data_IF_003346447937
#
_entry.id   IF_003346447937
#
_cell.length_a   1.000
_cell.length_b   1.000
_cell.length_c   1.000
_cell.angle_alpha   90.00
_cell.angle_beta   90.00
_cell.angle_gamma   90.00
#
_symmetry.space_group_name_H-M   'P 1'
#
loop_
_entity.id
_entity.type
_entity.pdbx_description
1 polymer ?
#
# COMPACT_ATOMS: atom_id res chain seq x y z
N UNK A 1 -8.85 48.75 9.77
CA UNK A 1 -7.33 48.24 10.92
C UNK A 1 -6.63 46.99 10.70
N UNK A 2 -5.25 47.76 10.56
CA UNK A 2 -4.31 46.14 10.28
C UNK A 2 -3.66 45.13 11.20
N UNK A 3 -4.26 45.27 12.32
CA UNK A 3 -3.72 44.40 13.12
C UNK A 3 -4.58 43.99 14.91
N UNK A 4 -4.75 43.24 15.09
CA UNK A 4 -5.60 43.52 16.22
C UNK A 4 -5.16 41.87 17.26
N UNK A 5 -4.84 41.85 18.70
CA UNK A 5 -4.90 41.13 19.15
C UNK A 5 -5.67 40.92 20.65
N UNK A 6 -5.30 39.94 21.13
CA UNK A 6 -6.41 39.62 22.34
C UNK A 6 -5.77 38.71 22.96
N UNK A 7 -6.68 38.56 24.71
CA UNK A 7 -6.51 37.70 25.48
C UNK A 7 -5.08 38.77 26.26
N UNK A 8 -5.29 39.63 27.40
CA UNK A 8 -4.66 40.09 28.47
C UNK A 8 -5.55 40.18 29.72
N UNK A 9 -5.19 40.15 31.06
CA UNK A 9 -5.64 40.09 32.09
C UNK A 9 -6.22 41.49 32.04
N UNK A 10 -7.73 41.31 32.51
CA UNK A 10 -8.29 42.27 32.71
C UNK A 10 -8.13 43.78 34.06
N UNK A 11 -7.91 44.80 34.04
CA UNK A 11 -7.59 45.27 35.08
C UNK A 11 -8.85 46.48 35.09
N UNK A 12 -9.49 46.51 36.21
CA UNK A 12 -10.46 47.27 36.34
C UNK A 12 -11.65 47.08 35.10
N UNK A 13 -12.09 46.13 34.22
CA UNK A 13 -12.54 46.28 33.39
C UNK A 13 -12.67 46.47 32.16
N UNK A 14 -11.38 47.36 31.51
CA UNK A 14 -10.72 47.33 30.93
C UNK A 14 -10.61 47.11 29.23
N UNK A 15 -10.15 45.54 29.74
CA UNK A 15 -10.66 44.74 28.35
C UNK A 15 -12.39 43.80 28.58
N UNK A 16 -13.17 44.13 27.52
CA UNK A 16 -14.16 43.40 27.37
C UNK A 16 -13.96 42.69 25.57
N UNK A 17 -14.31 41.26 25.58
CA UNK A 17 -14.47 40.86 24.30
C UNK A 17 -16.16 40.79 23.74
N UNK A 18 -16.18 40.76 22.51
CA UNK A 18 -17.59 40.25 21.80
C UNK A 18 -17.56 38.63 21.39
N UNK A 19 -18.33 38.39 20.84
CA UNK A 19 -18.73 37.39 20.36
C UNK A 19 -18.16 36.89 18.90
N UNK A 20 -17.97 37.96 18.66
CA UNK A 20 -17.25 37.66 17.19
C UNK A 20 -15.82 37.93 17.84
N UNK A 21 -15.22 38.52 18.54
CA UNK A 21 -13.66 37.72 18.81
C UNK A 21 -13.35 36.28 19.20
N UNK A 22 -14.47 35.95 19.95
CA UNK A 22 -14.45 34.49 19.98
C UNK A 22 -14.39 33.95 19.24
N UNK A 23 -15.42 34.15 18.32
CA UNK A 23 -15.50 32.88 17.06
C UNK A 23 -14.60 33.29 16.19
N UNK A 24 -13.52 34.36 16.02
CA UNK A 24 -12.60 34.91 14.80
C UNK A 24 -11.53 34.17 15.34
N UNK A 25 -11.08 33.63 16.73
CA UNK A 25 -10.31 32.75 17.06
C UNK A 25 -10.10 31.07 16.18
N UNK A 26 -11.16 30.84 15.56
CA UNK A 26 -11.33 29.66 14.94
C UNK A 26 -11.39 29.95 13.46
N UNK A 27 -11.26 31.30 13.41
CA UNK A 27 -10.82 31.49 11.41
C UNK A 27 -9.44 30.92 11.28
N UNK A 28 -9.76 30.09 10.27
CA UNK A 28 -8.41 29.38 9.74
C UNK A 28 -8.15 27.87 10.40
N UNK A 29 -8.57 27.65 11.52
CA UNK A 29 -8.49 26.93 12.52
C UNK A 29 -9.56 25.89 11.98
N UNK A 30 -10.99 26.05 11.48
CA UNK A 30 -12.33 25.45 11.18
C UNK A 30 -13.25 26.36 9.69
N UNK A 31 -13.32 25.42 8.87
CA UNK A 31 -13.90 26.08 7.94
C UNK A 31 -15.33 26.23 7.75
N UNK A 32 -16.04 27.02 7.81
CA UNK A 32 -17.85 27.01 7.44
C UNK A 32 -18.23 25.80 7.13
N UNK A 33 -19.27 25.56 7.76
CA UNK A 33 -19.67 24.07 7.28
C UNK A 33 -20.13 23.19 8.00
N UNK A 34 -21.23 22.16 8.08
CA UNK A 34 -21.41 21.34 8.64
C UNK A 34 -20.89 20.14 9.08
N UNK A 35 -20.20 19.46 10.16
CA UNK A 35 -19.35 18.71 10.65
C UNK A 35 -20.18 17.35 10.21
N UNK A 36 -19.72 16.36 9.34
CA UNK A 36 -20.31 15.03 8.40
C UNK A 36 -20.71 14.31 9.69
N UNK A 37 -19.58 14.08 10.35
CA UNK A 37 -19.53 13.07 11.71
C UNK A 37 -20.35 13.01 12.89
N UNK A 38 -20.99 13.86 13.33
CA UNK A 38 -21.78 14.54 14.62
C UNK A 38 -22.97 14.54 14.52
N UNK A 39 -23.35 13.73 15.30
CA UNK A 39 -25.11 13.46 15.03
C UNK A 39 -25.68 12.68 13.96
N UNK A 40 -26.41 13.27 13.23
CA UNK A 40 -26.82 12.59 11.37
C UNK A 40 -26.62 13.81 10.69
N UNK A 41 -25.66 15.11 10.86
CA UNK A 41 -25.06 16.04 10.11
C UNK A 41 -25.89 16.91 9.95
N UNK A 42 -27.38 17.09 9.90
CA UNK A 42 -28.22 17.62 9.94
C UNK A 42 -28.89 17.05 8.52
N UNK A 43 -29.03 16.15 8.55
CA UNK A 43 -29.97 14.87 7.84
C UNK A 43 -31.46 15.60 7.61
N UNK A 44 -32.28 15.88 6.57
CA UNK A 44 -33.49 16.26 5.94
C UNK A 44 -34.00 15.02 5.73
N UNK A 45 -35.28 14.54 6.23
CA UNK A 45 -36.18 13.77 6.20
C UNK A 45 -37.34 13.90 6.34
N UNK A 46 -38.76 13.12 5.58
CA UNK A 46 -39.94 13.03 5.94
C UNK A 46 -40.14 12.64 7.07
N UNK A 47 -41.18 13.87 8.04
CA UNK A 47 -41.59 13.43 9.30
C UNK A 47 -43.17 12.53 9.05
N UNK A 48 -43.84 13.01 9.84
CA UNK A 48 -45.79 12.76 9.60
C UNK A 48 -46.95 13.69 9.43
N UNK A 49 -47.76 13.34 8.55
CA UNK A 49 -48.37 14.49 7.93
C UNK A 49 -47.93 15.44 6.83
N UNK A 50 -47.64 16.20 7.12
CA UNK A 50 -46.63 17.38 6.15
C UNK A 50 -45.08 18.25 6.54
N UNK A 51 -44.62 17.22 7.19
CA UNK A 51 -43.43 17.26 8.50
C UNK A 51 -42.51 16.95 7.15
N UNK A 52 -40.99 18.37 7.70
CA UNK A 52 -39.82 17.59 7.82
C UNK A 52 -38.94 17.98 8.49
N UNK A 53 -38.49 16.51 8.91
CA UNK A 53 -37.43 17.07 9.77
C UNK A 53 -36.23 16.99 9.86
N UNK A 54 -35.56 18.13 10.18
CA UNK A 54 -33.83 17.94 10.23
C UNK A 54 -33.40 17.52 11.46
N UNK A 55 -32.64 16.36 10.74
CA UNK A 55 -32.37 15.40 12.57
C UNK A 55 -30.90 16.29 12.83
N UNK A 56 -30.84 15.54 14.04
CA UNK A 56 -29.32 16.07 15.02
C UNK A 56 -28.36 16.37 14.16
N UNK A 57 -27.42 17.60 14.43
CA UNK A 57 -26.37 17.81 13.72
C UNK A 57 -25.59 19.05 14.53
N UNK A 58 -24.16 19.26 13.98
CA UNK A 58 -23.14 20.74 14.39
C UNK A 58 -22.81 21.03 13.54
N UNK A 59 -22.69 23.00 13.10
CA UNK A 59 -22.20 23.31 12.34
C UNK A 59 -21.26 24.19 13.01
N UNK A 60 -20.39 24.81 12.23
CA UNK A 60 -19.48 26.02 12.46
C UNK A 60 -20.03 27.05 11.20
N UNK A 61 -20.28 28.18 11.41
CA UNK A 61 -20.93 29.09 10.44
C UNK A 61 -20.87 30.27 10.97
N UNK A 62 -20.30 30.92 9.73
CA UNK A 62 -19.34 32.40 9.76
C UNK A 62 -19.63 32.75 11.63
N UNK A 63 -18.45 31.92 11.95
CA UNK A 63 -17.65 32.67 13.28
C UNK A 63 -18.68 31.91 14.75
N UNK A 64 -20.01 31.45 14.19
CA UNK A 64 -21.17 31.00 15.16
C UNK A 64 -20.73 29.36 15.37
N UNK A 65 -20.66 28.79 16.27
CA UNK A 65 -21.51 27.28 16.84
C UNK A 65 -22.82 27.30 16.80
N UNK A 66 -23.64 25.89 16.01
CA UNK A 66 -24.52 25.43 15.96
C UNK A 66 -24.97 24.30 16.10
N UNK A 67 -26.11 24.16 16.88
CA UNK A 67 -26.32 22.62 17.24
C UNK A 67 -27.73 22.20 17.42
N UNK A 68 -27.85 21.37 16.81
CA UNK A 68 -29.55 20.39 16.89
C UNK A 68 -29.05 19.22 17.67
N UNK A 69 -29.21 19.15 18.95
CA UNK A 69 -29.03 18.20 20.02
C UNK A 69 -30.20 16.92 19.75
N UNK A 70 -31.58 17.29 19.26
CA UNK A 70 -32.58 16.61 19.24
C UNK A 70 -33.02 16.57 17.21
N UNK A 71 -33.97 15.98 17.06
CA UNK A 71 -34.50 16.15 15.56
C UNK A 71 -34.67 17.23 15.62
N UNK A 72 -35.53 18.50 14.59
CA UNK A 72 -36.02 19.80 14.31
C UNK A 72 -37.26 19.69 13.18
N UNK A 73 -38.21 20.22 13.50
CA UNK A 73 -39.60 19.37 13.02
C UNK A 73 -39.70 20.36 12.69
N UNK A 74 -40.37 20.88 11.07
CA UNK A 74 -41.05 21.97 10.44
C UNK A 74 -42.28 21.38 9.52
N UNK A 75 -43.71 22.06 9.80
CA UNK A 75 -44.31 22.12 9.33
C UNK A 75 -44.53 22.56 7.95
N UNK A 76 -44.67 21.73 6.84
CA UNK A 76 -44.98 22.27 5.20
C UNK A 76 -46.34 22.87 5.22
N UNK A 77 -46.92 24.17 4.09
CA UNK A 77 -47.56 23.97 3.91
C UNK A 77 -48.42 23.45 2.59
N UNK A 78 -49.76 23.51 2.59
CA UNK A 78 -50.24 22.60 1.45
C UNK A 78 -49.37 22.78 0.07
N UNK A 79 -49.41 22.01 -1.14
CA UNK A 79 -49.31 21.86 -2.26
C UNK A 79 -50.48 22.97 -3.03
N UNK A 80 -50.21 24.05 -3.69
CA UNK A 80 -51.03 24.87 -4.41
C UNK A 80 -51.98 24.28 -5.37
N UNK A 81 -52.70 24.93 -6.07
CA UNK A 81 -53.12 24.27 -7.29
C UNK A 81 -52.53 24.46 -8.71
N UNK A 82 -51.67 25.59 -8.30
CA UNK A 82 -51.59 26.16 -9.92
C UNK A 82 -49.84 25.81 -10.38
N UNK A 83 -49.43 25.23 -9.41
CA UNK A 83 -47.97 24.83 -9.84
C UNK A 83 -46.91 23.51 -8.85
N UNK A 84 -46.00 23.17 -9.37
CA UNK A 84 -45.02 22.38 -8.29
C UNK A 84 -44.53 23.65 -7.38
N UNK A 85 -44.37 23.80 -6.03
CA UNK A 85 -43.85 24.71 -5.07
C UNK A 85 -42.47 24.20 -4.41
N UNK A 86 -41.20 25.10 -4.46
CA UNK A 86 -40.08 24.83 -3.94
C UNK A 86 -40.06 25.25 -2.79
N UNK A 87 -39.74 24.65 -1.72
CA UNK A 87 -39.50 24.98 -0.60
C UNK A 87 -37.75 24.88 0.08
N UNK A 88 -37.29 25.40 0.58
CA UNK A 88 -35.61 25.09 1.33
C UNK A 88 -35.31 25.04 2.66
N UNK A 89 -34.95 23.85 2.97
CA UNK A 89 -33.95 24.04 4.40
C UNK A 89 -32.44 24.94 4.35
N UNK A 90 -32.16 25.61 5.34
CA UNK A 90 -31.41 26.64 5.21
C UNK A 90 -30.86 26.44 6.65
N UNK A 91 -29.07 26.19 6.69
CA UNK A 91 -28.42 26.75 7.81
C UNK A 91 -28.26 28.46 8.13
N UNK A 92 -28.88 29.05 9.14
CA UNK A 92 -28.96 30.71 9.10
C UNK A 92 -27.88 31.03 9.75
N UNK A 93 -27.47 32.39 9.74
CA UNK A 93 -26.58 33.29 10.99
C UNK A 93 -27.05 35.06 10.57
N UNK A 94 -27.79 35.36 11.90
CA UNK A 94 -28.18 36.55 11.31
C UNK A 94 -27.26 36.98 12.38
N UNK A 95 -26.98 38.09 12.41
CA UNK A 95 -26.26 39.06 13.37
C UNK A 95 -26.67 40.63 13.51
N UNK A 96 -27.92 41.28 13.02
CA UNK A 96 -28.26 42.18 13.10
C UNK A 96 -29.34 42.17 14.41
N UNK A 97 -28.88 43.28 15.51
CA UNK A 97 -28.80 43.80 16.48
C UNK A 97 -30.51 43.62 17.05
N UNK A 98 -30.75 43.42 16.02
CA UNK A 98 -32.69 43.09 16.70
C UNK A 98 -33.05 41.58 16.54
N UNK A 99 -32.11 40.80 15.44
CA UNK A 99 -32.53 39.00 15.58
C UNK A 99 -31.79 38.66 16.34
N UNK A 100 -30.23 38.86 16.34
CA UNK A 100 -29.11 37.92 16.77
C UNK A 100 -29.40 36.31 17.40
N UNK A 101 -29.59 35.62 15.86
CA UNK A 101 -29.79 34.08 15.73
C UNK A 101 -28.89 33.17 15.04
N UNK A 102 -28.73 32.03 15.76
CA UNK A 102 -28.19 31.07 14.03
C UNK A 102 -29.02 29.77 14.68
N UNK A 103 -28.97 29.04 13.61
CA UNK A 103 -30.13 27.63 13.41
C UNK A 103 -30.56 27.68 11.84
N UNK A 104 -31.17 26.33 11.75
CA UNK A 104 -31.75 25.90 10.51
C UNK A 104 -32.93 26.12 10.58
N UNK A 105 -33.60 26.81 9.72
CA UNK A 105 -34.62 27.71 8.88
C UNK A 105 -35.30 26.92 7.66
N UNK A 106 -36.72 27.38 7.41
CA UNK A 106 -37.31 26.76 6.18
C UNK A 106 -37.31 28.16 5.23
N UNK A 107 -37.42 28.00 3.67
CA UNK A 107 -37.97 29.34 3.36
C UNK A 107 -38.40 28.40 2.34
N UNK A 108 -40.19 28.91 2.44
CA UNK A 108 -40.88 28.68 1.78
C UNK A 108 -41.09 29.59 0.22
N UNK A 109 -41.02 28.69 -0.96
CA UNK A 109 -40.90 29.21 -2.00
C UNK A 109 -42.28 29.61 -2.50
N UNK A 110 -42.55 29.83 -3.88
CA UNK A 110 -43.65 30.75 -4.53
C UNK A 110 -44.12 29.44 -5.37
N UNK A 111 -45.67 29.29 -5.52
CA UNK A 111 -46.37 28.44 -6.34
C UNK A 111 -45.94 28.73 -8.07
N UNK A 112 -45.59 27.60 -8.80
CA UNK A 112 -44.87 27.93 -9.74
C UNK A 112 -43.40 27.92 -10.24
N UNK A 113 -42.97 28.53 -8.87
CA UNK A 113 -41.77 29.79 -8.93
C UNK A 113 -40.29 28.31 -9.10
N UNK A 114 -39.03 29.51 -9.02
CA UNK A 114 -38.09 28.32 -9.05
C UNK A 114 -37.56 27.99 -7.76
N UNK A 115 -36.55 27.29 -7.81
CA UNK A 115 -36.02 26.64 -6.50
C UNK A 115 -35.40 28.02 -5.37
N UNK A 116 -35.85 28.30 -4.13
CA UNK A 116 -35.54 29.05 -3.37
C UNK A 116 -33.83 29.72 -3.18
N UNK A 117 -33.35 30.95 -3.08
CA UNK A 117 -31.99 30.62 -3.30
C UNK A 117 -31.80 31.59 -1.54
N UNK A 118 -30.54 31.33 -1.38
CA UNK A 118 -29.83 32.16 0.40
C UNK A 118 -29.63 33.13 0.39
N UNK A 119 -30.24 34.03 1.27
CA UNK A 119 -29.69 35.28 1.83
C UNK A 119 -28.33 35.27 1.55
N UNK A 120 -27.74 35.88 1.38
CA UNK A 120 -26.24 36.45 1.43
C UNK A 120 -26.21 38.02 1.80
N UNK A 121 -26.04 38.77 2.89
CA UNK A 121 -25.98 40.16 2.63
C UNK A 121 -24.52 40.16 4.11
N UNK A 122 -24.26 41.19 4.44
CA UNK A 122 -23.20 41.28 5.40
C UNK A 122 -23.83 40.84 6.62
N UNK A 123 -25.20 41.08 7.26
CA UNK A 123 -25.48 40.71 8.62
C UNK A 123 -26.17 40.34 8.73
N UNK A 124 -26.97 38.70 7.57
CA UNK A 124 -27.54 37.54 7.13
C UNK A 124 -26.87 36.45 5.93
N UNK A 125 -26.23 35.81 6.56
CA UNK A 125 -25.82 34.32 5.83
C UNK A 125 -26.94 32.81 5.86
N UNK A 126 -26.87 32.41 5.04
CA UNK A 126 -27.46 31.71 4.72
C UNK A 126 -27.16 30.32 3.45
N UNK A 127 -27.05 29.07 4.05
CA UNK A 127 -26.59 28.14 3.11
C UNK A 127 -27.56 27.33 3.09
N UNK A 128 -28.03 26.60 1.44
CA UNK A 128 -28.51 25.66 1.70
C UNK A 128 -28.27 23.97 2.20
N UNK A 129 -28.84 23.33 3.19
CA UNK A 129 -29.18 21.96 3.44
C UNK A 129 -29.58 21.45 2.66
N UNK A 130 -30.86 21.74 2.35
CA UNK A 130 -31.73 20.68 1.16
C UNK A 130 -32.84 21.12 0.53
N UNK A 131 -32.84 20.94 -0.69
CA UNK A 131 -34.43 21.45 -1.07
C UNK A 131 -35.38 20.60 -1.23
N UNK A 132 -36.84 21.06 -0.91
CA UNK A 132 -38.01 20.18 -0.58
C UNK A 132 -39.08 20.55 -1.93
N UNK A 133 -39.60 19.28 -3.32
CA UNK A 133 -40.09 19.92 -3.68
C UNK A 133 -41.45 19.47 -3.73
N UNK A 134 -42.58 20.39 -3.09
CA UNK A 134 -43.77 20.33 -2.73
C UNK A 134 -45.08 20.39 -4.11
N UNK A 135 -45.15 18.94 -5.01
CA UNK A 135 -46.10 18.55 -5.81
C UNK A 135 -47.17 19.31 -5.80
N UNK A 136 -47.55 20.15 -6.60
CA UNK A 136 -48.93 21.04 -7.03
C UNK A 136 -50.22 19.45 -6.48
N UNK A 137 -51.22 20.45 -5.62
CA UNK A 137 -52.30 19.36 -4.75
C UNK A 137 -51.82 18.43 -3.80
N UNK A 138 -50.17 18.16 -3.19
CA UNK A 138 -49.75 17.52 -2.25
C UNK A 138 -50.42 17.82 -1.27
N UNK A 139 -51.16 16.68 -0.24
CA UNK A 139 -51.79 17.14 1.06
C UNK A 139 -51.00 16.53 2.29
N UNK A 140 -49.98 15.41 2.01
CA UNK A 140 -49.02 15.43 3.01
C UNK A 140 -47.92 15.03 2.40
N UNK A 141 -46.97 14.62 3.00
CA UNK A 141 -45.51 14.32 2.36
C UNK A 141 -44.85 12.83 1.62
N UNK A 142 -46.05 12.15 1.82
CA UNK A 142 -45.89 11.61 0.78
C UNK A 142 -45.61 11.64 -0.39
N UNK A 143 -45.87 12.90 -0.89
CA UNK A 143 -45.22 13.34 -2.74
C UNK A 143 -44.07 14.42 -2.60
N UNK A 144 -43.90 14.73 -1.35
CA UNK A 144 -42.89 15.49 -1.55
C UNK A 144 -41.81 14.87 -2.15
N UNK A 145 -40.43 15.57 -2.29
CA UNK A 145 -39.32 15.03 -3.05
C UNK A 145 -38.06 15.95 -1.84
N UNK A 146 -37.32 15.34 -1.53
CA UNK A 146 -36.40 16.21 -0.76
C UNK A 146 -34.65 15.88 -1.22
N UNK A 147 -34.45 16.76 -1.77
CA UNK A 147 -33.07 16.77 -2.58
C UNK A 147 -32.06 17.28 -1.71
N UNK A 148 -31.30 16.17 -0.95
CA UNK A 148 -30.00 16.49 0.10
C UNK A 148 -28.97 17.85 -0.63
N UNK A 149 -29.05 18.43 -0.21
CA UNK A 149 -27.70 19.18 -1.07
C UNK A 149 -26.24 19.65 -0.01
N UNK A 150 -26.36 19.34 0.83
CA UNK A 150 -25.12 19.43 1.86
C UNK A 150 -23.48 17.95 1.33
N UNK A 151 -22.73 19.36 1.19
CA UNK A 151 -21.27 19.08 0.36
C UNK A 151 -21.48 19.25 -1.07
N UNK A 152 -22.39 19.52 -1.51
CA UNK A 152 -22.69 19.78 -3.04
C UNK A 152 -21.93 20.64 -3.68
N UNK A 153 -20.82 20.92 -4.78
CA UNK A 153 -20.08 22.11 -5.18
C UNK A 153 -20.72 23.30 -4.90
N UNK A 154 -20.82 24.08 -5.01
CA UNK A 154 -21.06 25.80 -5.01
C UNK A 154 -21.24 26.65 -3.60
N UNK A 155 -21.67 27.78 -3.39
CA UNK A 155 -21.16 28.77 -2.77
C UNK A 155 -22.65 28.80 -1.77
N UNK A 156 -23.69 28.54 -2.77
CA UNK A 156 -24.91 28.48 -1.97
C UNK A 156 -25.17 27.14 -1.06
N UNK A 157 -24.47 26.21 -1.17
CA UNK A 157 -24.66 24.66 -0.68
C UNK A 157 -24.15 24.76 0.88
N UNK A 158 -24.69 24.13 1.88
CA UNK A 158 -23.54 23.82 2.89
C UNK A 158 -22.59 22.77 3.14
N UNK A 159 -21.75 23.10 2.99
CA UNK A 159 -20.24 22.87 2.51
C UNK A 159 -20.06 21.74 3.94
N UNK A 160 -18.99 20.96 4.08
CA UNK A 160 -18.47 19.84 4.94
C UNK A 160 -17.45 20.81 5.82
N UNK A 161 -17.78 21.17 7.34
CA UNK A 161 -16.36 21.64 7.70
C UNK A 161 -15.56 20.88 7.64
N UNK A 162 -14.30 21.79 7.51
CA UNK A 162 -12.79 21.23 7.65
C UNK A 162 -12.28 21.69 9.09
N UNK A 163 -11.12 20.93 9.01
CA UNK A 163 -10.56 21.40 10.30
C UNK A 163 -9.20 21.07 10.30
N UNK A 164 -8.25 21.91 10.50
CA UNK A 164 -6.69 21.37 10.67
C UNK A 164 -6.26 20.30 11.74
N UNK A 165 -7.38 19.98 12.37
CA UNK A 165 -7.02 18.91 13.44
C UNK A 165 -7.64 17.67 13.32
N UNK A 166 -7.59 17.53 12.24
CA UNK A 166 -8.37 16.11 11.84
C UNK A 166 -7.32 14.92 12.25
N UNK A 167 -7.71 13.80 12.66
CA UNK A 167 -6.44 12.56 12.73
C UNK A 167 -6.51 12.81 11.56
N UNK A 168 -4.89 12.46 11.07
CA UNK A 168 -4.64 11.81 9.47
C UNK A 168 -5.12 11.37 8.99
N UNK A 169 -5.84 11.46 7.96
CA UNK A 169 -6.83 10.63 6.81
C UNK A 169 -5.91 10.61 5.68
N UNK A 170 -5.53 9.20 5.78
CA UNK A 170 -4.89 8.85 4.49
C UNK A 170 -5.98 8.73 3.10
N UNK A 171 -6.27 9.43 2.68
CA UNK A 171 -7.44 9.16 1.28
C UNK A 171 -5.93 7.97 0.61
N UNK A 172 -6.73 7.03 0.17
CA UNK A 172 -6.22 5.65 -1.08
C UNK A 172 -6.72 5.80 -1.78
N UNK A 173 -6.60 6.80 -2.57
CA UNK A 173 -7.41 6.52 -4.41
C UNK A 173 -6.85 5.68 -5.58
N UNK A 174 -5.36 5.82 -5.22
CA UNK A 174 -4.83 4.01 -5.84
C UNK A 174 -3.73 3.18 -5.31
N UNK A 175 -3.31 2.36 -6.10
CA UNK A 175 -2.32 1.51 -5.18
C UNK A 175 -0.94 2.27 -5.10
N UNK A 176 -0.17 3.74 -5.46
CA UNK A 176 0.70 4.09 -5.15
C UNK A 176 0.52 4.93 -3.67
N UNK A 177 -0.97 5.34 -3.31
CA UNK A 177 -1.42 6.30 -1.96
C UNK A 177 -1.29 4.56 -1.11
N UNK A 178 -1.69 3.50 -1.30
CA UNK A 178 -1.70 2.66 -0.49
C UNK A 178 0.14 2.25 0.09
N UNK A 179 0.81 2.44 -0.95
CA UNK A 179 2.16 1.88 -1.02
C UNK A 179 3.24 3.10 -0.17
N UNK A 180 2.82 3.80 -0.74
CA UNK A 180 3.53 5.33 0.16
C UNK A 180 2.88 5.64 1.86
N UNK A 181 1.66 4.71 2.06
CA UNK A 181 0.86 4.81 3.34
C UNK A 181 2.16 4.21 4.19
N UNK A 182 2.53 2.80 3.83
CA UNK A 182 3.32 1.52 4.08
C UNK A 182 4.56 1.44 4.41
N UNK A 183 5.24 3.09 3.31
CA UNK A 183 6.41 2.52 3.18
C UNK A 183 7.88 2.49 4.14
N UNK A 184 7.07 3.10 5.21
CA UNK A 184 8.05 3.43 6.70
C UNK A 184 8.26 2.24 7.36
N UNK A 185 7.58 0.66 7.16
CA UNK A 185 7.34 -0.72 7.64
C UNK A 185 8.00 -1.13 6.71
N UNK A 186 9.25 -1.34 7.26
CA UNK A 186 10.32 -2.56 6.54
C UNK A 186 9.43 -4.03 6.86
N UNK A 187 9.10 -4.16 7.59
CA UNK A 187 8.00 -5.96 7.72
C UNK A 187 7.10 -5.98 6.87
N UNK A 188 6.53 -4.68 6.21
CA UNK A 188 5.35 -5.03 4.97
C UNK A 188 6.26 -5.30 3.74
N UNK A 189 7.50 -5.02 3.53
CA UNK A 189 8.37 -4.98 2.31
C UNK A 189 8.38 -6.79 2.33
N UNK A 190 7.92 -7.70 2.85
CA UNK A 190 8.10 -8.70 2.57
C UNK A 190 7.14 -9.69 2.47
N UNK A 191 5.75 -8.70 2.19
CA UNK A 191 4.48 -9.16 1.85
C UNK A 191 4.03 -9.02 0.91
N UNK A 192 4.45 -7.12 0.46
CA UNK A 192 3.72 -6.53 -0.72
C UNK A 192 4.38 -6.71 -2.19
N UNK A 193 4.04 -6.98 -2.97
CA UNK A 193 4.83 -6.73 -4.29
C UNK A 193 4.36 -5.55 -5.01
N UNK A 194 5.27 -4.98 -5.57
CA UNK A 194 4.99 -3.62 -6.15
C UNK A 194 5.15 -4.06 -7.96
N UNK A 195 6.52 -4.64 -8.15
CA UNK A 195 6.87 -4.85 -9.53
C UNK A 195 7.32 -3.30 -10.33
N UNK A 196 8.17 -1.94 -9.55
CA UNK A 196 8.59 -1.38 -10.20
C UNK A 196 10.02 -1.36 -10.76
N UNK A 197 10.14 -0.17 -11.80
CA UNK A 197 11.29 -0.47 -12.14
C UNK A 197 12.07 0.85 -10.76
N UNK A 198 13.45 0.30 -10.18
CA UNK A 198 13.96 1.16 -9.72
C UNK A 198 15.27 2.03 -10.41
N UNK A 199 15.60 1.80 -11.22
CA UNK A 199 16.63 2.78 -12.00
C UNK A 199 17.20 1.38 -12.64
N UNK A 200 18.53 2.46 -14.03
CA UNK A 200 19.48 1.55 -14.40
C UNK A 200 20.51 0.75 -13.54
N UNK A 201 20.79 1.61 -12.01
CA UNK A 201 21.91 1.29 -11.33
C UNK A 201 21.55 1.72 -9.70
N UNK A 202 22.07 1.20 -8.93
CA UNK A 202 21.68 1.10 -7.55
C UNK A 202 21.91 2.66 -7.05
N UNK A 203 21.21 3.44 -6.35
CA UNK A 203 21.59 4.78 -6.24
C UNK A 203 22.09 4.96 -4.78
N UNK A 204 22.73 5.98 -4.40
CA UNK A 204 23.32 6.20 -2.84
C UNK A 204 22.18 6.24 -1.88
N UNK A 205 20.51 6.18 -2.27
CA UNK A 205 19.50 6.35 -1.51
C UNK A 205 19.23 4.74 -1.17
N UNK A 206 19.12 3.90 -2.62
CA UNK A 206 18.73 3.20 -2.23
C UNK A 206 19.79 1.92 -1.49
N UNK A 207 20.90 2.22 -1.16
CA UNK A 207 22.11 1.34 -0.98
C UNK A 207 21.80 1.77 0.68
N UNK A 208 21.88 3.56 1.37
CA UNK A 208 21.31 3.32 2.13
C UNK A 208 19.86 3.00 3.23
N UNK A 209 19.20 2.84 2.17
CA UNK A 209 18.01 2.21 2.90
C UNK A 209 17.76 0.67 3.39
N UNK A 210 18.91 0.30 2.17
CA UNK A 210 18.99 -1.18 2.79
C UNK A 210 19.68 -1.22 4.17
N UNK A 211 21.40 -0.65 4.06
CA UNK A 211 22.14 -0.68 4.99
C UNK A 211 21.43 -0.02 6.45
N UNK A 212 20.63 0.57 6.54
CA UNK A 212 19.79 1.13 7.86
C UNK A 212 18.31 0.03 7.70
N UNK A 213 18.56 -0.98 7.14
CA UNK A 213 17.24 -1.83 7.42
C UNK A 213 15.72 -1.08 6.94
N UNK A 214 15.93 0.68 7.06
CA UNK A 214 14.26 0.78 6.44
C UNK A 214 13.64 0.00 4.96
N UNK A 215 14.38 -0.27 4.06
CA UNK A 215 14.10 0.09 2.48
C UNK A 215 12.72 0.80 2.39
N UNK A 216 13.25 1.89 2.53
CA UNK A 216 12.22 2.99 2.18
C UNK A 216 12.21 2.77 0.40
N UNK A 217 11.36 2.66 0.13
CA UNK A 217 10.83 2.57 -1.58
C UNK A 217 11.48 1.56 -2.48
N UNK A 218 11.65 0.66 -1.83
CA UNK A 218 12.04 -0.84 -2.05
C UNK A 218 10.61 -1.84 -1.44
N UNK A 219 10.29 -2.75 -2.55
CA UNK A 219 9.50 -3.45 -2.61
C UNK A 219 9.78 -5.18 -3.10
N UNK A 220 9.25 -6.11 -2.76
CA UNK A 220 9.45 -7.52 -3.71
C UNK A 220 8.69 -7.19 -4.93
N UNK A 221 9.06 -7.85 -5.88
CA UNK A 221 9.27 -7.50 -7.19
C UNK A 221 9.83 -6.34 -8.31
N UNK A 222 10.22 -5.54 -7.38
CA UNK A 222 10.76 -3.77 -7.45
C UNK A 222 12.55 -4.58 -8.72
N UNK A 223 12.88 -3.49 -9.62
CA UNK A 223 13.36 -4.67 -10.36
C UNK A 223 14.35 -3.60 -10.80
N UNK A 224 15.74 -3.41 -10.86
CA UNK A 224 16.88 -2.88 -11.76
C UNK A 224 17.14 -3.24 -12.90
N UNK A 225 16.82 -2.19 -14.19
CA UNK A 225 17.31 -3.18 -15.75
C UNK A 225 18.39 -1.67 -15.95
N UNK A 226 19.59 -2.32 -16.37
CA UNK A 226 20.55 -0.65 -17.12
C UNK A 226 20.18 -0.36 -18.25
N UNK A 227 19.38 -1.10 -19.27
CA UNK A 227 19.12 -0.78 -20.28
C UNK A 227 18.17 -1.82 -20.78
N UNK A 228 17.24 -1.17 -21.75
CA UNK A 228 16.06 -2.01 -22.56
C UNK A 228 16.39 -3.72 -23.01
N UNK A 229 16.98 -3.91 -22.83
CA UNK A 229 17.66 -4.91 -23.63
C UNK A 229 18.61 -5.90 -22.52
N UNK A 230 18.92 -5.11 -21.48
CA UNK A 230 19.62 -6.20 -20.06
C UNK A 230 18.40 -7.15 -19.54
N UNK A 231 18.45 -8.26 -18.87
CA UNK A 231 18.20 -8.84 -17.75
C UNK A 231 17.13 -7.70 -16.63
N UNK A 232 16.37 -7.94 -16.35
CA UNK A 232 16.00 -7.35 -14.84
C UNK A 232 16.39 -8.01 -13.54
N UNK A 233 16.73 -7.17 -13.08
CA UNK A 233 17.14 -7.74 -11.29
C UNK A 233 16.17 -7.37 -10.43
N UNK A 234 14.97 -9.03 -10.28
CA UNK A 234 14.13 -8.62 -9.29
C UNK A 234 14.35 -9.03 -7.88
N UNK A 235 14.13 -7.94 -7.19
CA UNK A 235 14.38 -8.16 -5.44
C UNK A 235 12.92 -9.53 -5.49
N UNK A 236 13.56 -10.27 -4.80
CA UNK A 236 12.82 -11.97 -4.39
C UNK A 236 12.66 -11.75 -2.69
N UNK A 237 13.60 -11.22 -2.12
CA UNK A 237 13.43 -11.74 -1.03
C UNK A 237 14.24 -10.28 0.13
N UNK A 238 14.10 -10.11 1.51
CA UNK A 238 14.71 -8.81 2.33
C UNK A 238 14.61 -9.75 3.39
N UNK A 239 16.09 -9.16 3.82
CA UNK A 239 16.34 -9.64 5.29
C UNK A 239 16.41 -11.44 5.71
N UNK A 240 16.91 -11.82 4.45
CA UNK A 240 16.91 -13.30 4.58
C UNK A 240 17.75 -14.21 6.17
N UNK A 241 19.03 -13.46 6.54
CA UNK A 241 19.78 -13.91 7.15
C UNK A 241 19.98 -13.22 8.21
N UNK A 242 19.36 -11.79 8.44
CA UNK A 242 19.45 -11.00 9.50
C UNK A 242 19.57 -11.92 10.60
N UNK A 243 18.93 -12.72 11.54
CA UNK A 243 18.56 -12.52 12.72
C UNK A 243 19.16 -13.91 12.51
N UNK A 244 19.61 -14.41 11.40
CA UNK A 244 20.17 -16.01 11.53
C UNK A 244 21.55 -16.35 12.43
N UNK A 245 21.69 -17.50 13.29
CA UNK A 245 23.21 -17.50 13.93
C UNK A 245 24.78 -17.66 12.88
N UNK A 246 24.25 -18.13 11.90
CA UNK A 246 25.47 -18.12 10.89
C UNK A 246 25.14 -16.88 9.34
N UNK A 247 24.24 -15.84 9.62
CA UNK A 247 24.31 -14.86 8.92
C UNK A 247 24.80 -13.87 9.64
N UNK A 248 25.59 -12.68 8.80
CA UNK A 248 25.93 -11.78 9.68
C UNK A 248 25.02 -10.80 9.40
N UNK A 249 24.61 -10.16 10.81
CA UNK A 249 23.59 -9.48 11.22
C UNK A 249 23.89 -8.30 10.76
N UNK A 250 23.23 -8.23 9.47
CA UNK A 250 23.11 -6.89 8.36
C UNK A 250 22.19 -7.03 7.61
N UNK A 251 21.70 -5.77 7.20
CA UNK A 251 20.64 -5.33 6.72
C UNK A 251 20.83 -5.81 4.78
N UNK A 252 20.12 -6.61 3.97
CA UNK A 252 20.05 -7.10 2.84
C UNK A 252 18.82 -7.44 2.09
N UNK A 253 19.60 -7.26 1.04
CA UNK A 253 18.21 -8.24 -0.53
C UNK A 253 18.85 -8.88 -0.77
N UNK A 254 17.75 -9.63 -1.19
CA UNK A 254 18.47 -10.99 -2.25
C UNK A 254 17.50 -10.66 -3.58
N UNK A 255 18.25 -10.79 -5.06
CA UNK A 255 18.19 -10.60 -6.39
C UNK A 255 18.27 -11.40 -6.33
N UNK A 256 17.12 -11.94 -7.91
CA UNK A 256 17.73 -13.02 -8.74
C UNK A 256 17.35 -12.13 -10.55
N UNK A 257 17.90 -12.72 -11.29
CA UNK A 257 17.65 -12.39 -12.68
C UNK A 257 16.22 -13.24 -13.79
N UNK A 258 15.45 -11.91 -13.99
CA UNK A 258 14.03 -12.65 -14.58
C UNK A 258 14.12 -13.18 -16.12
N UNK A 259 15.52 -13.60 -16.24
CA UNK A 259 15.88 -14.51 -17.19
C UNK A 259 17.03 -15.41 -17.11
N UNK A 260 17.54 -16.13 -18.59
CA UNK A 260 18.60 -17.26 -17.96
C UNK A 260 19.68 -16.08 -18.70
N UNK A 261 20.93 -15.81 -18.14
CA UNK A 261 21.93 -15.36 -18.71
C UNK A 261 22.91 -15.95 -19.23
N UNK A 262 22.52 -17.05 -19.41
CA UNK A 262 23.36 -17.79 -20.04
C UNK A 262 22.79 -19.30 -20.26
N UNK A 263 23.77 -20.23 -20.96
CA UNK A 263 23.22 -22.05 -21.19
C UNK A 263 24.25 -22.74 -20.96
N UNK A 264 25.10 -23.33 -20.03
CA UNK A 264 26.05 -23.99 -19.90
C UNK A 264 25.45 -25.48 -18.59
N UNK A 265 26.08 -26.13 -18.96
CA UNK A 265 26.20 -27.87 -17.79
C UNK A 265 26.39 -27.12 -16.50
N UNK A 266 26.01 -28.21 -15.77
CA UNK A 266 26.06 -27.98 -14.07
C UNK A 266 27.80 -28.73 -13.62
N UNK A 267 27.76 -29.83 -14.45
CA UNK A 267 28.84 -30.67 -14.46
C UNK A 267 29.78 -31.58 -15.08
N UNK A 268 30.48 -31.46 -14.97
CA UNK A 268 31.56 -33.00 -16.06
C UNK A 268 31.95 -34.00 -15.76
N UNK A 269 32.55 -35.05 -16.84
CA UNK A 269 33.35 -36.02 -16.31
C UNK A 269 34.16 -36.19 -15.23
N UNK A 270 33.96 -36.76 -13.86
CA UNK A 270 35.17 -36.99 -12.75
C UNK A 270 34.69 -35.19 -12.16
N UNK A 271 33.27 -35.37 -11.87
CA UNK A 271 33.58 -34.01 -10.96
C UNK A 271 31.94 -33.60 -10.70
N UNK A 272 31.10 -33.37 -9.01
CA UNK A 272 30.51 -33.63 -8.97
C UNK A 272 30.13 -34.60 -7.74
N UNK A 273 31.03 -35.14 -7.51
CA UNK A 273 31.12 -36.16 -6.25
C UNK A 273 30.96 -35.51 -5.37
N UNK A 274 30.83 -34.49 -5.15
CA UNK A 274 30.05 -33.59 -3.93
C UNK A 274 28.86 -32.73 -4.09
N UNK A 275 27.93 -33.38 -5.06
CA UNK A 275 26.72 -32.24 -5.44
C UNK A 275 27.34 -30.72 -5.97
N UNK A 276 26.40 -30.23 -5.60
CA UNK A 276 26.58 -28.92 -6.01
C UNK A 276 28.02 -28.15 -5.80
N UNK A 277 28.20 -28.03 -4.44
CA UNK A 277 29.75 -28.10 -4.41
C UNK A 277 31.16 -28.42 -5.13
N UNK A 278 31.12 -29.49 -5.33
CA UNK A 278 32.20 -30.02 -6.42
C UNK A 278 31.85 -29.93 -7.76
N UNK A 279 30.33 -28.86 -8.24
CA UNK A 279 30.23 -28.70 -9.22
C UNK A 279 30.99 -28.01 -10.34
N UNK A 280 31.17 -28.16 -11.37
CA UNK A 280 32.00 -27.40 -12.33
C UNK A 280 31.58 -26.25 -12.78
N UNK A 281 29.40 -25.68 -12.42
CA UNK A 281 29.32 -24.51 -12.53
C UNK A 281 29.52 -23.58 -11.23
N UNK A 282 29.75 -24.77 -9.85
CA UNK A 282 29.78 -23.60 -8.82
C UNK A 282 31.43 -23.33 -8.79
N UNK A 283 32.54 -23.88 -9.24
CA UNK A 283 33.85 -23.24 -9.07
C UNK A 283 33.94 -22.40 -10.58
N UNK A 284 33.34 -22.36 -11.56
CA UNK A 284 33.18 -21.34 -12.68
C UNK A 284 32.81 -20.38 -12.06
N UNK A 285 31.52 -19.78 -11.25
CA UNK A 285 31.31 -18.63 -10.83
C UNK A 285 32.13 -18.47 -9.43
N UNK A 286 32.94 -19.28 -8.94
CA UNK A 286 33.89 -18.33 -8.03
C UNK A 286 34.90 -17.99 -8.49
N UNK A 287 35.25 -18.03 -10.22
CA UNK A 287 36.44 -17.01 -10.59
C UNK A 287 35.56 -16.28 -11.80
N UNK A 288 34.57 -15.74 -11.65
CA UNK A 288 33.87 -15.81 -12.74
C UNK A 288 32.57 -14.68 -12.73
N UNK A 289 32.44 -13.96 -11.64
CA UNK A 289 31.20 -12.82 -12.22
C UNK A 289 31.37 -12.45 -13.46
N UNK A 290 32.12 -11.83 -14.21
CA UNK A 290 32.51 -11.71 -15.97
C UNK A 290 31.13 -11.84 -16.98
N UNK A 291 30.99 -13.47 -16.26
CA UNK A 291 29.80 -14.19 -17.46
C UNK A 291 28.16 -13.74 -17.23
N UNK A 292 28.44 -12.52 -16.07
CA UNK A 292 26.96 -12.33 -15.37
C UNK A 292 27.49 -11.11 -14.93
N UNK A 293 27.83 -10.22 -16.44
CA UNK A 293 28.17 -8.76 -16.93
C UNK A 293 27.49 -7.96 -16.63
N UNK A 294 25.79 -8.01 -17.29
CA UNK A 294 24.94 -6.82 -16.67
C UNK A 294 24.88 -7.25 -15.25
N UNK A 295 25.25 -8.12 -14.26
CA UNK A 295 24.85 -7.72 -12.97
C UNK A 295 25.52 -6.76 -12.37
N UNK A 296 27.08 -6.17 -12.78
CA UNK A 296 28.26 -5.63 -12.44
C UNK A 296 27.81 -4.56 -13.25
N UNK A 297 26.93 -4.18 -13.89
CA UNK A 297 26.34 -2.96 -14.45
C UNK A 297 25.72 -2.24 -13.82
N UNK A 298 24.70 -3.55 -12.82
CA UNK A 298 24.10 -2.52 -11.58
C UNK A 298 24.33 -2.58 -10.82
N UNK A 299 24.95 -3.30 -10.20
CA UNK A 299 25.13 -3.43 -8.51
C UNK A 299 27.10 -3.47 -8.57
N UNK A 300 27.57 -2.74 -7.44
CA UNK A 300 29.40 -2.69 -7.31
C UNK A 300 29.59 -4.10 -6.77
N UNK A 301 30.71 -4.19 -7.27
CA UNK A 301 31.58 -6.00 -7.01
C UNK A 301 31.26 -5.26 -4.96
N UNK A 302 31.60 -4.53 -4.31
CA UNK A 302 31.76 -3.50 -2.97
C UNK A 302 30.49 -3.87 -2.27
N UNK A 303 29.27 -4.38 -2.78
CA UNK A 303 27.85 -3.94 -2.45
C UNK A 303 27.06 -5.76 -2.26
N UNK A 304 28.05 -6.58 -2.83
CA UNK A 304 27.73 -8.60 -2.53
C UNK A 304 28.04 -8.83 -1.14
N UNK A 305 27.18 -9.29 -0.67
CA UNK A 305 27.47 -9.97 0.72
C UNK A 305 27.73 -11.30 0.54
N UNK A 306 28.12 -12.19 0.74
CA UNK A 306 28.21 -13.37 1.26
C UNK A 306 27.30 -13.79 1.65
N UNK A 307 26.29 -14.92 1.77
CA UNK A 307 25.22 -15.17 2.39
C UNK A 307 25.47 -17.24 2.57
N UNK A 308 24.78 -17.58 4.43
CA UNK A 308 24.92 -18.68 4.29
C UNK A 308 24.73 -19.56 3.42
N UNK A 309 24.94 -21.03 2.96
CA UNK A 309 24.09 -21.75 2.17
C UNK A 309 24.24 -23.34 2.84
N UNK A 310 23.58 -23.65 3.04
CA UNK A 310 23.92 -25.05 3.61
C UNK A 310 23.55 -26.53 2.43
N UNK A 311 24.89 -27.05 2.27
CA UNK A 311 25.17 -28.15 1.16
C UNK A 311 26.01 -29.30 1.40
N UNK A 312 25.79 -30.31 0.96
CA UNK A 312 26.35 -32.03 1.18
C UNK A 312 27.96 -31.74 0.63
N UNK A 313 28.43 -31.96 1.31
CA UNK A 313 30.09 -31.96 0.84
C UNK A 313 30.67 -33.56 0.38
N UNK A 314 30.01 -34.83 0.63
CA UNK A 314 30.29 -35.95 0.74
C UNK A 314 29.03 -36.54 0.16
N UNK A 315 29.39 -37.86 -0.01
CA UNK A 315 28.37 -38.86 -0.29
C UNK A 315 28.78 -40.09 -0.72
N UNK A 316 28.11 -40.86 0.26
CA UNK A 316 28.14 -42.13 0.41
C UNK A 316 27.91 -43.18 -0.62
N UNK A 317 28.43 -44.22 -0.93
CA UNK A 317 28.11 -44.95 -2.60
C UNK A 317 27.60 -46.31 -1.84
N UNK A 318 26.07 -46.35 -1.64
CA UNK A 318 25.40 -47.97 -1.44
C UNK A 318 25.58 -48.60 -2.46
N UNK A 319 26.34 -48.89 -3.74
CA UNK A 319 26.47 -49.56 -4.80
C UNK A 319 25.25 -49.32 -6.00
N UNK A 320 24.73 -48.18 -5.60
CA UNK A 320 23.84 -48.01 -6.87
C UNK A 320 23.63 -46.55 -6.67
N UNK A 321 23.87 -46.14 -8.26
CA UNK A 321 24.38 -45.24 -8.91
C UNK A 321 23.25 -43.72 -8.94
N UNK A 322 21.68 -44.38 -8.42
CA UNK A 322 20.68 -43.76 -7.80
C UNK A 322 20.40 -43.80 -6.13
N UNK A 323 21.09 -44.18 -5.51
CA UNK A 323 20.83 -44.89 -4.17
C UNK A 323 21.72 -44.13 -3.17
N UNK A 324 22.73 -42.45 -3.89
CA UNK A 324 23.62 -41.97 -2.95
C UNK A 324 23.20 -41.43 -1.95
N UNK A 325 23.88 -41.69 -0.39
CA UNK A 325 23.26 -40.37 0.58
C UNK A 325 24.17 -39.83 0.62
N UNK A 326 23.78 -38.34 1.35
CA UNK A 326 24.06 -37.35 1.29
C UNK A 326 24.97 -37.14 2.93
N UNK A 327 26.37 -37.11 2.54
CA UNK A 327 27.20 -36.93 3.83
C UNK A 327 27.51 -35.77 3.60
N UNK A 328 28.55 -35.12 5.16
CA UNK A 328 29.32 -34.38 5.48
C UNK A 328 28.79 -33.09 4.89
N UNK A 329 28.07 -32.62 5.52
CA UNK A 329 26.85 -31.04 5.12
C UNK A 329 28.11 -30.05 6.05
N UNK A 330 28.39 -28.84 4.73
CA UNK A 330 28.76 -27.84 6.07
C UNK A 330 27.97 -26.76 5.25
N UNK A 331 28.03 -25.27 5.66
CA UNK A 331 28.14 -24.02 5.76
C UNK A 331 29.04 -23.58 5.05
N UNK A 332 28.68 -22.75 3.81
CA UNK A 332 29.03 -22.30 2.15
C UNK A 332 29.02 -21.05 2.69
N UNK A 333 29.61 -20.11 2.10
CA UNK A 333 29.01 -18.33 1.65
C UNK A 333 29.20 -17.91 0.82
N UNK A 334 28.69 -18.26 -0.32
CA UNK A 334 28.75 -17.93 -1.79
C UNK A 334 28.61 -16.50 -1.74
N UNK A 335 28.90 -15.04 -2.67
CA UNK A 335 28.34 -14.07 -2.95
C UNK A 335 27.21 -14.07 -4.14
N UNK A 336 27.54 -15.72 -4.65
CA UNK A 336 26.86 -15.52 -5.94
C UNK A 336 26.28 -17.30 -6.56
N UNK A 337 25.32 -17.72 -5.87
CA UNK A 337 24.95 -19.09 -6.61
C UNK A 337 23.68 -19.10 -7.26
N UNK A 338 23.12 -20.32 -7.53
CA UNK A 338 21.54 -20.84 -8.20
C UNK A 338 20.70 -20.86 -7.12
N UNK A 339 18.82 -20.68 -7.65
CA UNK A 339 18.36 -21.07 -6.47
C UNK A 339 18.45 -22.50 -6.69
N UNK A 340 17.86 -22.79 -5.16
CA UNK A 340 17.66 -24.19 -5.28
C UNK A 340 15.93 -24.44 -4.77
N UNK A 341 15.31 -25.92 -5.12
CA UNK A 341 13.76 -25.60 -5.02
C UNK A 341 13.05 -25.37 -3.76
N UNK A 342 13.64 -25.48 -2.56
CA UNK A 342 13.04 -24.67 -1.51
C UNK A 342 12.75 -23.57 -1.26
N UNK A 343 14.09 -22.70 -1.94
CA UNK A 343 13.80 -21.16 -1.88
C UNK A 343 12.94 -21.32 -3.34
N UNK A 344 12.76 -21.41 -4.32
CA UNK A 344 11.75 -20.92 -5.36
C UNK A 344 10.46 -21.28 -4.93
N UNK A 345 10.08 -22.78 -4.10
CA UNK A 345 8.52 -23.71 -4.09
C UNK A 345 8.64 -23.77 -2.91
N UNK A 346 9.50 -23.76 -1.59
CA UNK A 346 9.17 -23.99 -0.56
C UNK A 346 8.94 -25.06 0.03
N UNK A 347 9.84 -26.00 -0.57
CA UNK A 347 9.98 -27.10 -0.53
C UNK A 347 10.62 -27.99 -1.34
N UNK A 348 10.87 -29.07 -1.03
CA UNK A 348 12.44 -30.30 -2.06
C UNK A 348 11.00 -31.18 -3.01
N UNK A 349 11.02 -31.13 -3.86
CA UNK A 349 10.42 -31.83 -4.98
C UNK A 349 10.81 -32.86 -5.69
N UNK A 350 11.99 -32.94 -6.07
CA UNK A 350 12.79 -33.87 -6.68
C UNK A 350 14.31 -34.18 -6.08
N UNK A 351 14.84 -33.53 -5.22
CA UNK A 351 16.06 -33.54 -4.59
C UNK A 351 15.99 -35.05 -3.97
N UNK A 352 17.09 -35.17 -3.81
CA UNK A 352 17.33 -37.05 -3.21
C UNK A 352 17.57 -36.88 -2.06
N UNK A 353 16.05 -37.51 -0.99
CA UNK A 353 16.38 -37.48 0.32
C UNK A 353 15.95 -38.99 0.78
N UNK A 354 17.54 -39.70 0.22
CA UNK A 354 17.47 -40.76 0.84
C UNK A 354 18.14 -41.39 1.94
N UNK A 355 17.28 -42.38 2.60
CA UNK A 355 17.24 -42.87 3.87
C UNK A 355 17.65 -42.87 5.89
N UNK A 356 16.45 -41.76 6.40
CA UNK A 356 16.26 -42.03 7.40
C UNK A 356 17.05 -41.81 8.39
N UNK A 357 17.78 -40.71 8.53
CA UNK A 357 18.96 -40.16 9.26
C UNK A 357 17.93 -38.50 9.60
N UNK A 358 18.03 -38.84 11.17
CA UNK A 358 17.51 -37.58 11.77
C UNK A 358 18.42 -36.98 11.87
N UNK A 359 19.27 -36.65 10.86
CA UNK A 359 20.09 -35.16 10.68
C UNK A 359 19.91 -34.66 9.02
N UNK A 360 18.78 -35.36 8.70
CA UNK A 360 17.98 -34.61 7.42
C UNK A 360 17.16 -33.64 7.32
N UNK A 361 17.59 -32.99 8.28
CA UNK A 361 17.13 -31.23 8.20
C UNK A 361 17.86 -30.48 7.95
N UNK A 362 18.61 -30.23 6.54
CA UNK A 362 19.20 -28.98 6.58
C UNK A 362 18.57 -27.84 7.17
N UNK A 363 19.41 -27.25 7.64
CA UNK A 363 18.80 -25.88 8.08
C UNK A 363 18.46 -24.81 6.38
N UNK A 364 17.24 -24.58 6.57
CA UNK A 364 17.02 -23.02 6.78
C UNK A 364 17.53 -22.35 5.10
N UNK A 365 17.15 -22.84 4.91
CA UNK A 365 15.91 -22.36 3.55
C UNK A 365 14.75 -21.91 3.46
N UNK A 366 14.38 -20.47 3.37
CA UNK A 366 13.26 -20.34 3.66
C UNK A 366 12.64 -19.57 1.81
N UNK A 367 11.55 -20.33 1.33
CA UNK A 367 10.84 -20.07 -0.10
C UNK A 367 11.14 -18.26 0.12
N UNK A 368 11.74 -17.49 -0.86
CA UNK A 368 11.87 -16.53 -1.62
C UNK A 368 10.38 -15.67 -1.03
N UNK A 369 10.51 -14.56 -0.24
CA UNK A 369 9.24 -13.87 -0.33
C UNK A 369 8.49 -13.55 -1.55
N UNK A 370 9.02 -13.10 -2.59
CA UNK A 370 8.13 -13.36 -3.92
C UNK A 370 7.42 -13.98 -4.48
N UNK A 371 7.92 -15.51 -4.35
CA UNK A 371 6.97 -16.86 -4.37
C UNK A 371 6.64 -17.19 -3.58
N UNK A 372 6.25 -16.53 -2.22
CA UNK A 372 5.47 -17.50 -0.82
C UNK A 372 3.99 -16.61 -1.24
N UNK A 373 4.28 -15.22 -1.53
CA UNK A 373 3.04 -14.24 -1.78
C UNK A 373 2.43 -14.55 -3.10
N UNK A 374 2.70 -15.69 -4.43
CA UNK A 374 2.15 -15.92 -4.96
C UNK A 374 2.46 -15.64 -6.16
N UNK A 375 3.92 -14.61 -6.80
CA UNK A 375 3.76 -14.20 -7.83
C UNK A 375 4.80 -15.41 -8.54
N UNK A 376 4.58 -15.39 -9.89
CA UNK A 376 5.26 -16.03 -11.09
C UNK A 376 6.42 -16.60 -11.66
N UNK A 377 7.08 -17.57 -11.60
CA UNK A 377 8.32 -17.10 -12.05
C UNK A 377 8.79 -16.35 -13.31
N UNK A 378 9.26 -15.42 -13.02
CA UNK A 378 9.90 -14.87 -14.51
C UNK A 378 10.28 -15.13 -15.44
N UNK A 379 9.80 -15.07 -16.78
CA UNK A 379 10.02 -15.81 -17.74
C UNK A 379 9.89 -17.07 -17.79
N UNK A 380 8.02 -17.97 -17.73
CA UNK A 380 8.29 -18.92 -17.77
C UNK A 380 8.10 -20.26 -18.10
N UNK A 381 8.60 -19.66 -19.60
CA UNK A 381 9.02 -20.64 -20.63
C UNK A 381 10.06 -20.91 -21.02
N UNK A 382 11.01 -20.33 -20.15
CA UNK A 382 12.66 -20.44 -19.86
C UNK A 382 12.77 -21.82 -18.64
N UNK A 383 13.78 -22.66 -19.42
CA UNK A 383 14.12 -23.82 -18.23
C UNK A 383 15.71 -23.52 -17.92
N UNK A 384 15.68 -23.75 -16.76
CA UNK A 384 16.70 -23.11 -15.77
C UNK A 384 17.25 -24.27 -14.90
N UNK A 385 18.52 -24.77 -14.43
CA UNK A 385 18.53 -25.27 -13.30
C UNK A 385 18.61 -24.95 -12.24
N UNK A 386 18.25 -25.80 -11.13
CA UNK A 386 18.16 -25.80 -9.31
C UNK A 386 20.03 -26.23 -9.07
N UNK A 387 20.26 -26.06 -7.49
CA UNK A 387 21.46 -26.44 -7.05
C UNK A 387 21.02 -27.97 -6.54
N UNK A 388 19.55 -28.55 -6.55
CA UNK A 388 18.97 -29.68 -5.89
C UNK A 388 19.90 -30.87 -7.37
N UNK A 389 20.86 -31.81 -6.23
CA UNK A 389 21.35 -32.68 -6.97
C UNK A 389 20.16 -34.35 -6.37
N UNK A 390 19.73 -34.69 -7.34
CA UNK A 390 19.03 -35.87 -7.31
C UNK A 390 19.65 -37.22 -7.47
N UNK A 391 20.78 -37.35 -8.28
CA UNK A 391 21.30 -38.56 -7.85
C UNK A 391 22.99 -38.75 -8.40
N UNK A 392 23.69 -39.39 -8.83
CA UNK A 392 25.35 -39.11 -8.96
C UNK A 392 25.62 -37.88 -9.85
N UNK A 393 24.79 -38.11 -10.65
CA UNK A 393 24.76 -37.30 -12.26
C UNK A 393 23.45 -36.54 -12.67
N UNK A 394 22.73 -36.27 -11.70
CA UNK A 394 21.70 -35.67 -12.12
C UNK A 394 21.05 -34.47 -11.19
N UNK A 395 20.81 -33.23 -11.57
CA UNK A 395 20.44 -32.25 -10.81
C UNK A 395 19.23 -31.23 -11.33
N UNK A 396 18.36 -31.11 -10.32
CA UNK A 396 17.34 -30.43 -10.66
C UNK A 396 17.14 -29.19 -11.44
N UNK A 397 15.86 -29.05 -12.21
CA UNK A 397 15.85 -27.48 -13.16
C UNK A 397 14.32 -27.48 -12.72
N UNK A 398 13.94 -26.22 -13.40
CA UNK A 398 12.70 -25.80 -13.50
C UNK A 398 12.59 -26.06 -15.31
N UNK A 399 11.73 -26.96 -16.04
CA UNK A 399 11.47 -27.07 -17.22
C UNK A 399 10.37 -26.48 -17.27
N UNK A 400 10.85 -25.30 -18.40
CA UNK A 400 10.11 -24.41 -18.74
C UNK A 400 8.79 -24.23 -19.74
N UNK A 401 8.83 -25.16 -20.24
CA UNK A 401 8.19 -25.72 -21.77
C UNK A 401 6.83 -26.42 -20.92
N UNK A 402 6.96 -27.24 -20.09
CA UNK A 402 5.83 -27.97 -19.64
C UNK A 402 6.04 -27.27 -17.91
N UNK A 403 6.23 -26.49 -17.74
CA UNK A 403 5.93 -25.75 -16.63
C UNK A 403 6.04 -26.32 -14.96
N UNK A 404 7.06 -27.45 -15.41
CA UNK A 404 7.05 -28.19 -13.88
C UNK A 404 8.68 -28.62 -13.57
N UNK A 405 8.93 -28.59 -12.18
CA UNK A 405 10.28 -29.38 -11.75
C UNK A 405 10.43 -31.00 -12.11
N UNK A 406 12.06 -31.34 -12.90
CA UNK A 406 11.96 -32.30 -13.54
C UNK A 406 13.79 -32.40 -13.16
N UNK A 407 14.60 -33.25 -13.49
CA UNK A 407 16.06 -33.40 -13.80
C UNK A 407 16.33 -33.56 -15.27
N UNK A 408 17.62 -33.44 -14.97
CA UNK A 408 18.32 -33.76 -16.42
C UNK A 408 19.96 -34.20 -16.03
N UNK A 409 20.65 -34.84 -16.63
CA UNK A 409 22.23 -35.22 -16.37
C UNK A 409 22.72 -33.94 -16.03
N UNK A 410 23.98 -34.27 -15.46
CA UNK A 410 24.53 -33.11 -15.09
C UNK A 410 25.25 -32.04 -16.68
N UNK A 411 25.66 -33.04 -17.32
CA UNK A 411 26.53 -32.90 -18.74
C UNK A 411 25.53 -31.91 -19.92
N UNK A 412 24.59 -31.97 -19.62
CA UNK A 412 23.04 -31.48 -20.22
C UNK A 412 23.48 -30.20 -20.08
N UNK A 413 22.82 -29.26 -20.51
CA UNK A 413 23.03 -27.92 -20.87
C UNK A 413 21.44 -27.09 -21.00
N UNK A 414 21.02 -26.31 -19.72
CA UNK A 414 20.16 -25.19 -19.28
C UNK A 414 20.33 -24.07 -19.59
N UNK A 415 19.46 -23.47 -19.09
CA UNK A 415 20.08 -22.04 -18.70
C UNK A 415 20.42 -21.84 -17.01
N UNK A 416 20.94 -20.48 -16.58
CA UNK A 416 21.28 -20.26 -15.73
C UNK A 416 20.92 -19.00 -15.13
N UNK A 417 20.33 -19.04 -13.88
CA UNK A 417 19.90 -17.75 -13.28
C UNK A 417 20.22 -17.62 -11.79
N UNK A 418 20.98 -16.72 -11.84
CA UNK A 418 21.80 -16.50 -10.73
C UNK A 418 20.82 -15.95 -9.48
N UNK A 419 21.18 -16.13 -8.33
CA UNK A 419 20.77 -14.90 -6.91
C UNK A 419 21.72 -14.61 -6.56
N UNK A 420 21.08 -13.07 -5.68
CA UNK A 420 22.37 -12.58 -4.85
C UNK A 420 22.49 -11.91 -3.80
N UNK A 421 22.86 -11.56 -2.93
CA UNK A 421 22.71 -10.70 -1.72
C UNK A 421 23.38 -9.86 -1.83
N UNK A 422 22.47 -8.46 -1.29
CA UNK A 422 23.17 -7.33 -2.06
C UNK A 422 22.84 -6.61 -0.33
N UNK A 423 24.11 -6.10 -0.11
CA UNK A 423 24.29 -4.76 1.04
C UNK A 423 23.88 -3.54 0.42
N UNK A 424 23.83 -2.44 1.33
CA UNK A 424 23.65 -1.30 1.40
C UNK A 424 24.76 -0.23 1.77
#
# INVERSE_FOLDING_TARGET
MTEKSGFFVSINGDRKYSADDFGRMFDGVISDGIFQNWGRGYQVAKGSGREIIVQSGRAWFKGHWIENDANKVYALTEGATDGDRYDAITLRVDKTPSVRSAGTRVIQGTSGGGVPQPTQTNDTFEVIVAYIRVPRGAKTNADFEVTDCRGRVGAQYAQWAQSVMQPKQIALNNKNDFLNAFNNDPNLKRVITRGNNLGRVMTPAQKAAIRNGTFDGLWLGDYWQYNDNSCKWIIVDFDRWLDYPNGENQHRITVMSDRNLGIDNIGESGWCENGWNGSKMRRDYANGMVRFATLTQVFSMSDFRTFPVMEPHGYENTGNAWERTEKDWNWEYPQLTIPSEFEMFGSYLVHNRINGDTHTIGPISRQFSYFRVGNPIPTPGESFWLRDQISKDYFGLYYGDQRRITWAQWTEKYGVRPIVSIGG
#
